data_IF_773400218526
#
_entry.id   IF_773400218526
#
_cell.length_a   1.000
_cell.length_b   1.000
_cell.length_c   1.000
_cell.angle_alpha   90.00
_cell.angle_beta   90.00
_cell.angle_gamma   90.00
#
_symmetry.space_group_name_H-M   'P 1'
#
loop_
_entity.id
_entity.type
_entity.pdbx_description
1 polymer ?
#
# COMPACT_ATOMS: atom_id res chain seq x y z
N UNK A 1 11.06 47.94 -13.16
CA UNK A 1 10.44 46.71 -13.73
C UNK A 1 11.19 45.39 -13.38
N UNK A 2 11.28 44.58 -11.63
CA UNK A 2 12.12 43.47 -11.45
C UNK A 2 11.16 42.74 -11.18
N UNK A 3 12.11 41.78 -12.33
CA UNK A 3 11.98 39.98 -12.36
C UNK A 3 12.54 39.63 -10.96
N UNK A 4 11.41 38.93 -10.03
CA UNK A 4 11.70 38.29 -9.33
C UNK A 4 11.92 36.69 -9.41
N UNK A 5 12.78 36.24 -9.83
CA UNK A 5 13.16 34.75 -9.82
C UNK A 5 13.06 34.07 -9.05
N UNK A 6 12.09 33.44 -9.58
CA UNK A 6 11.32 32.49 -8.38
C UNK A 6 11.94 31.06 -8.47
N UNK A 7 12.98 30.76 -8.75
CA UNK A 7 13.34 29.12 -8.65
C UNK A 7 14.10 28.95 -7.67
N UNK A 8 14.01 28.63 -6.17
CA UNK A 8 13.70 28.40 -5.14
C UNK A 8 14.12 26.79 -5.50
N UNK A 9 15.23 25.79 -5.52
CA UNK A 9 14.91 24.66 -5.80
C UNK A 9 15.39 24.29 -4.78
N UNK A 10 14.67 24.08 -4.09
CA UNK A 10 15.29 23.71 -2.37
C UNK A 10 15.72 22.39 -2.79
N UNK A 11 17.36 22.82 -2.43
CA UNK A 11 18.44 21.90 -2.58
C UNK A 11 17.88 20.34 -1.14
N UNK A 12 18.02 19.64 -1.56
CA UNK A 12 17.81 18.41 -0.41
C UNK A 12 18.71 18.57 0.72
N UNK A 13 18.73 18.59 1.98
CA UNK A 13 19.69 18.52 2.43
C UNK A 13 20.54 17.69 2.64
N UNK A 14 22.05 17.66 2.96
CA UNK A 14 22.76 16.26 2.42
C UNK A 14 22.52 15.58 3.33
N UNK A 15 22.33 14.24 2.81
CA UNK A 15 21.28 13.22 3.77
C UNK A 15 22.43 13.03 4.48
N UNK A 16 22.42 12.82 5.99
CA UNK A 16 22.63 12.58 7.18
C UNK A 16 23.62 11.47 6.62
N UNK A 17 24.97 11.24 6.59
CA UNK A 17 25.82 10.17 6.56
C UNK A 17 25.09 8.49 6.67
N UNK A 18 24.76 8.13 6.32
CA UNK A 18 24.22 6.43 6.34
C UNK A 18 24.80 5.87 7.11
N UNK A 19 25.16 5.24 8.24
CA UNK A 19 25.90 4.45 8.82
C UNK A 19 26.38 3.46 8.02
N UNK A 20 27.64 2.98 8.13
CA UNK A 20 28.27 2.13 6.71
C UNK A 20 27.64 0.96 6.12
N UNK A 21 26.90 1.03 5.10
CA UNK A 21 25.25 0.59 4.94
C UNK A 21 25.78 -0.75 4.70
N UNK A 22 24.98 -1.40 5.08
CA UNK A 22 24.64 -3.17 5.33
C UNK A 22 24.36 -3.59 3.43
N UNK A 23 25.40 -4.63 2.86
CA UNK A 23 25.62 -4.65 1.36
C UNK A 23 23.92 -4.99 0.85
N UNK A 24 23.83 -4.64 -0.34
CA UNK A 24 22.45 -4.42 -1.12
C UNK A 24 22.14 -6.08 -1.08
N UNK A 25 23.15 -7.51 -1.01
CA UNK A 25 22.78 -8.79 -0.95
C UNK A 25 21.99 -8.91 0.56
N UNK A 26 22.74 -8.22 1.52
CA UNK A 26 21.98 -8.75 2.99
C UNK A 26 20.91 -7.60 2.99
N UNK A 27 20.70 -6.80 2.38
CA UNK A 27 19.57 -6.33 2.24
C UNK A 27 17.97 -6.72 1.80
N UNK A 28 18.83 -7.34 0.69
CA UNK A 28 17.56 -8.19 -0.38
C UNK A 28 17.04 -9.37 0.28
N UNK A 29 17.99 -10.35 0.90
CA UNK A 29 18.11 -11.47 1.88
C UNK A 29 17.15 -11.44 2.76
N UNK A 30 17.52 -10.07 3.77
CA UNK A 30 16.61 -9.63 4.92
C UNK A 30 14.65 -9.63 4.57
N UNK A 31 14.97 -8.72 3.24
CA UNK A 31 13.53 -8.18 2.83
C UNK A 31 12.56 -9.97 2.24
N UNK A 32 13.59 -10.86 1.77
CA UNK A 32 12.83 -12.28 1.68
C UNK A 32 12.71 -12.83 2.94
N UNK A 33 13.42 -12.86 3.54
CA UNK A 33 13.08 -13.57 4.87
C UNK A 33 12.17 -12.98 5.74
N UNK A 34 11.90 -11.63 5.56
CA UNK A 34 10.84 -11.03 6.42
C UNK A 34 9.30 -11.81 5.58
N UNK A 35 9.06 -11.60 4.26
CA UNK A 35 8.09 -11.97 3.56
C UNK A 35 7.84 -13.91 3.90
N UNK A 36 9.06 -14.41 4.08
CA UNK A 36 8.69 -15.73 3.86
C UNK A 36 8.34 -16.43 5.15
N UNK A 37 8.90 -15.71 6.33
CA UNK A 37 8.50 -15.54 7.88
C UNK A 37 6.56 -15.11 7.92
N UNK A 38 6.46 -13.89 7.41
CA UNK A 38 5.05 -13.74 7.21
C UNK A 38 4.26 -14.99 6.55
N UNK A 39 4.55 -15.27 5.60
CA UNK A 39 3.83 -16.18 4.43
C UNK A 39 4.02 -17.88 5.48
N UNK A 40 4.73 -17.91 6.15
CA UNK A 40 5.05 -19.25 6.90
C UNK A 40 4.08 -19.32 8.02
N UNK A 41 4.13 -18.20 8.68
CA UNK A 41 3.01 -18.13 9.66
C UNK A 41 1.95 -18.28 9.54
N UNK A 42 1.38 -17.50 7.99
CA UNK A 42 0.29 -17.49 7.34
C UNK A 42 -0.33 -18.92 7.23
N UNK A 43 -0.05 -19.77 6.67
CA UNK A 43 0.05 -21.43 6.39
C UNK A 43 -0.01 -22.23 7.75
N UNK A 44 1.03 -21.88 8.66
CA UNK A 44 0.98 -22.38 9.98
C UNK A 44 -0.12 -22.74 10.71
N UNK A 45 -0.45 -20.98 10.82
CA UNK A 45 -1.44 -20.56 11.87
C UNK A 45 -3.33 -21.08 11.09
N UNK A 46 -3.17 -20.98 9.72
CA UNK A 46 -4.43 -21.76 9.17
C UNK A 46 -4.93 -19.74 9.22
N UNK A 47 -4.37 -18.72 9.10
CA UNK A 47 -5.19 -17.28 9.07
C UNK A 47 -6.26 -16.92 7.57
N UNK A 48 -7.39 -16.45 8.47
CA UNK A 48 -8.14 -16.36 7.13
C UNK A 48 -7.43 -14.86 7.10
N UNK A 49 -7.81 -14.36 5.62
CA UNK A 49 -7.50 -13.24 4.93
C UNK A 49 -7.13 -11.99 5.96
N UNK A 50 -8.20 -11.57 6.97
CA UNK A 50 -8.30 -10.27 7.79
C UNK A 50 -7.27 -10.44 9.02
N UNK A 51 -7.37 -11.45 9.17
CA UNK A 51 -5.72 -12.27 10.30
C UNK A 51 -4.70 -12.23 9.91
N UNK A 52 -4.36 -12.93 8.28
CA UNK A 52 -3.28 -12.64 8.11
C UNK A 52 -2.64 -11.52 7.38
N UNK A 53 -3.61 -10.10 7.44
CA UNK A 53 -3.38 -9.12 7.06
C UNK A 53 -3.02 -8.53 8.36
N UNK A 54 -3.97 -8.56 9.55
CA UNK A 54 -3.50 -8.29 10.70
C UNK A 54 -2.57 -8.60 11.76
N UNK A 55 -1.86 -9.83 11.34
CA UNK A 55 -0.57 -10.08 11.61
C UNK A 55 0.97 -9.39 10.69
N UNK A 56 -0.21 -8.79 9.88
CA UNK A 56 1.21 -7.98 9.35
C UNK A 56 1.76 -6.34 10.26
N UNK A 57 1.24 -5.99 10.97
CA UNK A 57 1.24 -4.69 11.38
C UNK A 57 2.58 -4.81 12.93
N UNK A 58 2.13 -5.78 13.64
CA UNK A 58 3.47 -6.52 14.63
C UNK A 58 4.52 -7.02 13.93
N UNK A 59 4.60 -7.32 12.50
CA UNK A 59 5.74 -7.39 11.52
C UNK A 59 6.54 -6.21 10.96
N UNK A 60 5.66 -5.81 10.55
CA UNK A 60 6.25 -4.98 9.59
C UNK A 60 7.11 -3.74 10.84
N UNK A 61 6.20 -3.48 12.53
CA UNK A 61 6.79 -2.78 12.82
C UNK A 61 7.91 -3.13 13.63
N UNK A 62 8.25 -4.42 13.81
CA UNK A 62 9.65 -5.26 14.08
C UNK A 62 10.47 -5.12 13.17
N UNK A 63 10.43 -5.28 11.74
CA UNK A 63 11.14 -5.14 10.46
C UNK A 63 11.35 -3.74 11.22
N UNK A 64 10.80 -2.98 11.02
CA UNK A 64 11.16 -1.24 10.59
C UNK A 64 12.22 -1.39 12.22
N UNK A 65 11.85 -1.48 13.44
CA UNK A 65 12.58 -1.13 14.50
C UNK A 65 13.64 -1.96 14.72
N UNK A 66 13.99 -2.97 14.15
CA UNK A 66 14.88 -4.03 14.82
C UNK A 66 15.63 -4.26 13.91
N UNK A 67 15.27 -4.46 12.30
CA UNK A 67 16.07 -4.46 11.27
C UNK A 67 16.51 -3.28 10.66
N UNK A 68 15.25 -2.59 9.92
CA UNK A 68 16.38 -1.24 9.67
C UNK A 68 16.43 -0.36 10.82
N UNK A 69 15.75 -0.54 12.09
CA UNK A 69 16.82 0.54 13.13
C UNK A 69 16.22 2.10 12.71
N UNK A 70 15.01 2.00 12.03
CA UNK A 70 14.45 3.76 11.73
C UNK A 70 13.26 3.70 12.58
N UNK A 71 12.81 5.31 12.83
CA UNK A 71 11.57 4.92 13.54
C UNK A 71 10.08 5.21 12.74
N UNK A 72 9.31 4.38 13.28
CA UNK A 72 7.89 4.15 12.57
C UNK A 72 7.43 5.13 11.54
N UNK A 73 7.31 6.68 12.50
CA UNK A 73 7.32 7.46 11.57
C UNK A 73 7.72 7.77 9.96
N UNK A 74 8.60 7.14 9.61
CA UNK A 74 9.45 6.88 8.15
C UNK A 74 8.96 5.67 7.48
N UNK A 75 8.45 5.10 8.12
CA UNK A 75 7.33 4.12 6.99
C UNK A 75 6.09 5.29 6.30
N UNK A 76 5.50 6.28 6.61
CA UNK A 76 4.31 6.81 6.25
C UNK A 76 4.81 8.16 5.37
N UNK A 77 6.22 8.61 6.00
CA UNK A 77 6.91 9.67 5.52
C UNK A 77 8.19 9.88 5.29
N UNK A 78 9.15 9.41 4.52
CA UNK A 78 10.59 9.42 4.79
C UNK A 78 11.25 10.48 4.84
N UNK A 79 12.25 10.69 5.76
CA UNK A 79 13.63 12.04 6.11
C UNK A 79 12.51 13.32 7.41
N UNK A 80 11.02 12.43 7.61
CA UNK A 80 10.43 13.45 8.60
C UNK A 80 10.99 13.68 10.35
N UNK A 81 11.25 14.59 11.22
CA UNK A 81 12.00 14.93 12.18
C UNK A 81 11.19 14.37 12.97
N UNK A 82 9.86 14.65 13.69
CA UNK A 82 8.53 14.41 14.17
C UNK A 82 7.29 14.07 13.64
N UNK A 83 7.11 13.05 14.81
CA UNK A 83 5.74 12.52 13.86
C UNK A 83 4.58 13.57 15.01
N UNK A 84 3.78 14.39 14.00
CA UNK A 84 3.05 15.74 14.74
C UNK A 84 1.90 15.26 13.67
N UNK A 85 0.52 15.82 14.31
CA UNK A 85 -0.77 15.88 13.46
C UNK A 85 -1.42 17.31 13.57
N UNK A 86 -0.91 18.10 12.80
CA UNK A 86 -1.84 19.77 11.99
C UNK A 86 -3.44 19.94 12.10
N UNK A 87 -3.71 20.64 12.54
CA UNK A 87 -5.38 20.95 12.52
C UNK A 87 -6.03 19.98 11.06
N UNK A 88 -5.18 20.31 9.91
CA UNK A 88 -5.49 19.70 8.51
C UNK A 88 -5.02 18.03 8.47
N UNK A 89 -4.28 17.61 9.29
CA UNK A 89 -3.90 15.94 9.11
C UNK A 89 -5.35 15.40 10.11
N UNK A 90 -5.43 16.40 11.52
CA UNK A 90 -6.70 15.98 12.12
C UNK A 90 -7.82 15.88 11.13
N UNK A 91 -8.54 16.76 10.56
CA UNK A 91 -9.37 16.51 9.81
C UNK A 91 -9.34 15.71 8.61
N UNK A 92 -8.07 15.49 8.03
CA UNK A 92 -8.03 14.21 6.74
C UNK A 92 -8.33 13.06 7.45
N UNK A 93 -7.60 12.77 9.11
CA UNK A 93 -7.74 11.31 9.40
C UNK A 93 -9.34 10.91 9.98
N UNK A 94 -9.55 12.08 10.21
CA UNK A 94 -10.73 12.11 10.70
C UNK A 94 -12.36 11.49 10.06
N UNK A 95 -12.10 11.91 8.85
CA UNK A 95 -12.84 12.38 7.65
C UNK A 95 -12.45 10.33 7.04
N UNK A 96 -11.03 10.11 6.72
CA UNK A 96 -11.03 8.43 6.46
C UNK A 96 -11.21 7.69 7.60
N UNK A 97 -11.27 8.30 8.39
CA UNK A 97 -11.53 7.52 9.97
C UNK A 97 -13.49 6.42 9.32
N UNK A 98 -14.40 7.68 9.27
CA UNK A 98 -15.77 7.27 9.04
C UNK A 98 -16.41 6.45 8.92
N UNK A 99 -15.52 6.01 7.47
CA UNK A 99 -16.26 4.77 6.50
C UNK A 99 -15.71 3.09 7.39
N UNK A 100 -14.48 2.99 7.84
CA UNK A 100 -13.98 1.68 8.44
C UNK A 100 -14.31 1.96 10.20
N UNK A 101 -14.41 3.09 10.65
CA UNK A 101 -15.69 3.32 12.19
C UNK A 101 -16.77 2.62 11.99
N UNK A 102 -17.37 2.88 10.99
CA UNK A 102 -19.15 2.72 10.96
C UNK A 102 -19.32 0.94 10.23
N UNK A 103 -18.27 0.75 9.71
CA UNK A 103 -17.83 -1.12 9.65
C UNK A 103 -17.26 -1.41 10.39
N UNK A 104 -16.34 -1.27 11.48
CA UNK A 104 -16.27 -1.78 12.49
C UNK A 104 -16.98 -2.05 13.37
N UNK A 105 -18.06 -0.96 14.12
CA UNK A 105 -18.83 -1.08 15.22
C UNK A 105 -20.24 -2.23 14.20
N UNK A 106 -20.37 -2.52 13.02
CA UNK A 106 -21.28 -3.65 12.30
C UNK A 106 -20.66 -4.57 12.39
N UNK A 107 -19.42 -4.92 12.37
CA UNK A 107 -18.64 -6.34 12.51
C UNK A 107 -19.06 -6.88 14.00
N UNK A 108 -18.05 -5.75 14.95
CA UNK A 108 -18.67 -6.12 16.38
C UNK A 108 -19.59 -6.23 16.94
N UNK A 109 -20.91 -5.79 16.38
CA UNK A 109 -22.48 -6.00 16.83
C UNK A 109 -22.83 -7.39 16.23
N UNK A 110 -22.04 -8.04 14.96
CA UNK A 110 -22.57 -9.35 14.40
C UNK A 110 -21.20 -10.51 14.65
N UNK A 111 -20.45 -9.63 15.86
CA UNK A 111 -19.24 -10.53 16.55
C UNK A 111 -18.46 -11.36 15.73
N UNK A 112 -18.24 -10.41 14.36
CA UNK A 112 -16.96 -10.81 13.44
C UNK A 112 -15.56 -9.73 13.99
N UNK A 113 -14.97 -10.51 15.25
CA UNK A 113 -13.97 -10.04 15.91
C UNK A 113 -12.96 -9.73 14.47
N UNK A 114 -12.24 -10.59 13.86
CA UNK A 114 -11.51 -10.65 12.84
C UNK A 114 -11.40 -9.65 12.03
N UNK A 115 -12.73 -9.57 11.24
CA UNK A 115 -13.30 -8.11 10.29
C UNK A 115 -13.64 -7.36 11.36
N UNK A 116 -13.89 -6.78 12.51
CA UNK A 116 -13.75 -5.52 13.12
C UNK A 116 -12.31 -5.06 13.75
N UNK A 117 -11.59 -6.19 13.91
CA UNK A 117 -9.83 -5.61 14.10
C UNK A 117 -9.26 -4.90 12.66
N UNK A 118 -9.78 -5.90 11.68
CA UNK A 118 -9.21 -5.57 10.56
C UNK A 118 -9.58 -3.60 9.94
N UNK A 119 -10.91 -3.51 10.21
CA UNK A 119 -11.70 -1.97 10.00
C UNK A 119 -10.86 -1.07 11.49
N UNK A 120 -10.57 -1.84 12.24
CA UNK A 120 -10.02 -0.79 13.70
C UNK A 120 -8.66 -0.57 13.20
N UNK A 121 -7.71 -1.36 12.74
CA UNK A 121 -6.64 -1.03 12.48
C UNK A 121 -6.61 -0.03 11.09
N UNK A 122 -7.69 0.11 9.67
CA UNK A 122 -7.85 1.08 8.94
C UNK A 122 -8.11 2.42 9.99
N UNK A 123 -8.84 2.15 11.09
CA UNK A 123 -9.16 3.68 11.57
C UNK A 123 -8.13 4.15 12.64
N UNK A 124 -7.07 3.43 12.72
CA UNK A 124 -5.31 3.56 12.82
C UNK A 124 -4.81 3.76 11.80
N UNK A 125 -5.10 3.62 10.88
CA UNK A 125 -4.22 3.77 9.37
C UNK A 125 -4.95 5.05 8.94
N UNK A 126 -6.00 5.68 9.13
CA UNK A 126 -6.18 7.36 9.05
C UNK A 126 -5.30 8.01 9.77
N UNK A 127 -5.25 7.54 10.83
CA UNK A 127 -3.98 8.37 11.20
C UNK A 127 -2.88 8.57 10.88
N UNK A 128 -2.44 7.55 10.36
CA UNK A 128 -0.59 7.45 9.69
C UNK A 128 -0.94 8.19 8.55
N UNK A 129 -2.01 8.43 7.91
CA UNK A 129 -2.64 9.24 6.22
C UNK A 129 -2.59 9.95 6.71
N UNK A 130 -3.48 10.78 7.49
CA UNK A 130 -3.95 12.49 7.94
C UNK A 130 -2.02 13.02 8.05
N UNK A 131 -1.35 12.21 8.75
CA UNK A 131 0.50 12.16 9.40
C UNK A 131 1.28 12.43 7.87
N UNK A 132 0.91 11.21 6.85
CA UNK A 132 1.51 11.60 5.54
C UNK A 132 0.90 12.47 4.66
N UNK A 133 -0.05 12.63 4.86
CA UNK A 133 -1.03 13.45 3.41
C UNK A 133 -0.96 14.94 3.68
N UNK A 134 -0.66 15.67 5.13
CA UNK A 134 -0.29 17.03 5.38
C UNK A 134 1.17 17.38 5.02
N UNK A 135 1.99 16.51 4.91
CA UNK A 135 3.52 16.75 4.43
C UNK A 135 3.36 16.95 2.90
N UNK A 136 2.54 16.66 2.05
CA UNK A 136 2.64 16.59 0.70
C UNK A 136 1.27 17.07 0.19
N UNK A 137 1.29 17.90 -1.03
CA UNK A 137 -0.01 18.67 -0.81
C UNK A 137 -0.71 17.43 -1.96
N UNK A 138 -2.08 17.45 -2.14
CA UNK A 138 -2.98 17.18 -2.34
C UNK A 138 -2.38 17.35 -4.33
N UNK A 139 -2.28 17.55 -5.40
CA UNK A 139 -1.78 18.01 -6.19
C UNK A 139 -0.91 16.88 -6.73
N UNK A 140 0.30 16.93 -5.79
CA UNK A 140 1.29 16.23 -5.76
C UNK A 140 1.13 14.96 -5.57
N UNK A 141 -0.10 14.75 -4.96
CA UNK A 141 -0.16 12.94 -4.43
C UNK A 141 -1.29 12.51 -5.20
N UNK A 142 -2.01 13.51 -6.25
CA UNK A 142 -2.64 12.99 -7.36
C UNK A 142 -1.75 12.78 -8.52
N UNK A 143 -0.76 13.69 -8.74
CA UNK A 143 0.24 13.54 -9.85
C UNK A 143 1.14 12.12 -9.97
N UNK A 144 1.20 11.95 -8.56
CA UNK A 144 2.02 10.78 -8.35
C UNK A 144 1.17 9.49 -8.65
N UNK A 145 -0.01 9.71 -8.05
CA UNK A 145 -0.81 8.14 -8.25
C UNK A 145 -1.08 8.00 -9.74
N UNK A 146 -1.32 9.44 -10.28
CA UNK A 146 -2.44 8.86 -11.93
C UNK A 146 -1.68 7.78 -12.62
N UNK A 147 -0.50 7.72 -12.95
CA UNK A 147 0.52 6.47 -13.36
C UNK A 147 -0.08 5.21 -12.93
N UNK A 148 0.19 4.75 -12.34
CA UNK A 148 -0.25 3.51 -10.92
C UNK A 148 -1.95 3.19 -11.50
N UNK A 149 -3.09 4.23 -10.76
CA UNK A 149 -3.94 4.51 -11.19
C UNK A 149 -4.90 3.93 -12.55
N UNK A 150 -4.12 4.75 -13.62
CA UNK A 150 -4.47 4.25 -14.72
C UNK A 150 -4.14 3.13 -15.27
N UNK A 151 -3.17 2.35 -14.88
CA UNK A 151 -2.31 0.82 -15.53
C UNK A 151 -2.95 0.35 -14.76
N UNK A 152 -3.00 0.04 -13.35
CA UNK A 152 -3.42 -0.56 -12.67
C UNK A 152 -5.11 -0.90 -12.20
N UNK A 153 -6.00 0.51 -12.27
CA UNK A 153 -7.34 0.23 -12.12
C UNK A 153 -7.74 0.57 -13.89
N UNK A 154 -7.10 0.77 -15.18
CA UNK A 154 -7.17 0.47 -15.99
C UNK A 154 -7.57 -1.28 -16.77
N UNK A 155 -6.28 -1.88 -16.18
CA UNK A 155 -6.35 -3.60 -16.36
C UNK A 155 -7.86 -4.26 -15.71
N UNK A 156 -7.86 -3.70 -14.56
CA UNK A 156 -8.79 -4.25 -13.55
C UNK A 156 -10.24 -3.94 -14.04
N UNK A 157 -10.35 -2.93 -14.93
CA UNK A 157 -11.74 -2.59 -15.44
C UNK A 157 -11.64 -3.52 -16.58
N UNK A 158 -10.60 -3.16 -17.28
CA UNK A 158 -10.51 -4.28 -19.02
C UNK A 158 -10.63 -5.82 -18.43
N UNK A 159 -10.23 -6.33 -17.53
CA UNK A 159 -10.61 -7.86 -17.79
C UNK A 159 -11.48 -7.96 -17.47
N UNK A 160 -11.99 -7.53 -16.26
CA UNK A 160 -14.06 -7.89 -15.53
C UNK A 160 -14.64 -7.44 -16.98
N UNK A 161 -14.15 -6.53 -17.41
CA UNK A 161 -15.34 -5.90 -18.62
C UNK A 161 -15.32 -7.02 -19.86
N UNK A 162 -14.60 -7.49 -19.87
CA UNK A 162 -14.18 -8.64 -21.09
C UNK A 162 -15.15 -9.39 -20.85
N UNK A 163 -14.95 -10.05 -19.24
CA UNK A 163 -15.45 -10.88 -18.49
C UNK A 163 -17.09 -10.80 -18.81
N UNK A 164 -17.26 -9.80 -18.21
CA UNK A 164 -19.06 -9.18 -18.42
C UNK A 164 -19.69 -9.39 -20.01
N UNK A 165 -18.55 -9.38 -21.56
CA UNK A 165 -19.14 -9.22 -22.19
C UNK A 165 -19.27 -10.26 -22.83
N UNK A 166 -17.90 -11.24 -22.19
CA UNK A 166 -17.72 -12.84 -22.78
C UNK A 166 -19.06 -14.07 -21.91
N UNK A 167 -19.59 -13.51 -21.35
CA UNK A 167 -20.82 -14.37 -20.30
C UNK A 167 -21.91 -13.47 -20.45
N UNK A 168 -22.06 -12.48 -20.86
CA UNK A 168 -23.39 -11.39 -21.24
C UNK A 168 -24.16 -11.10 -19.84
N UNK A 169 -23.16 -10.85 -19.22
CA UNK A 169 -23.63 -10.54 -17.75
C UNK A 169 -23.69 -9.07 -17.39
N UNK A 170 -24.54 -8.73 -17.69
CA UNK A 170 -24.62 -6.96 -17.34
C UNK A 170 -23.74 -6.03 -16.24
N UNK A 171 -22.93 -5.29 -16.19
CA UNK A 171 -22.26 -4.57 -14.89
C UNK A 171 -23.32 -3.67 -14.41
N UNK A 172 -23.75 -4.04 -12.89
CA UNK A 172 -24.44 -3.38 -12.43
C UNK A 172 -23.98 -1.47 -12.02
N UNK A 173 -23.88 -0.62 -12.91
CA UNK A 173 -22.87 0.26 -13.60
C UNK A 173 -22.98 1.44 -12.24
N UNK A 174 -24.32 1.65 -11.10
CA UNK A 174 -24.89 2.52 -9.84
C UNK A 174 -24.43 1.73 -8.77
N UNK A 175 -23.98 0.13 -8.81
CA UNK A 175 -23.84 -0.54 -8.06
C UNK A 175 -21.96 -0.25 -7.53
N UNK A 176 -21.76 -0.64 -8.67
CA UNK A 176 -20.12 -0.36 -9.00
C UNK A 176 -19.72 0.38 -8.64
N UNK A 177 -20.09 1.85 -9.21
CA UNK A 177 -19.73 3.16 -8.89
C UNK A 177 -19.64 3.11 -6.91
N UNK A 178 -20.45 2.84 -6.59
CA UNK A 178 -20.98 3.12 -4.99
C UNK A 178 -19.76 1.79 -4.36
N UNK A 179 -19.50 1.09 -4.81
CA UNK A 179 -19.09 0.39 -4.46
C UNK A 179 -17.31 0.55 -4.61
N UNK A 180 -17.24 0.97 -5.70
CA UNK A 180 -15.90 2.07 -5.83
C UNK A 180 -15.69 3.22 -4.92
N UNK A 181 -16.74 3.89 -4.60
CA UNK A 181 -16.66 4.85 -3.41
C UNK A 181 -15.99 4.27 -2.48
N UNK A 182 -17.16 3.35 -1.73
CA UNK A 182 -16.82 2.98 -0.17
C UNK A 182 -15.73 2.11 -0.26
N UNK A 183 -14.68 1.25 -1.18
CA UNK A 183 -13.93 0.68 -0.98
C UNK A 183 -12.80 1.77 -1.24
N UNK A 184 -12.36 2.32 -2.06
CA UNK A 184 -11.51 3.88 -1.55
C UNK A 184 -11.54 4.57 -0.65
N UNK A 185 -12.55 4.75 0.15
CA UNK A 185 -12.78 4.90 1.50
C UNK A 185 -11.85 4.19 2.70
N UNK A 186 -12.40 2.75 2.26
CA UNK A 186 -11.86 1.54 3.12
C UNK A 186 -10.75 1.31 3.38
N UNK A 187 -10.05 0.95 1.60
CA UNK A 187 -8.44 0.48 1.61
C UNK A 187 -7.08 1.40 1.46
N UNK A 188 -8.34 3.05 1.23
CA UNK A 188 -7.02 3.77 1.73
C UNK A 188 -5.96 4.34 2.88
N UNK A 189 -7.50 4.51 4.01
CA UNK A 189 -6.57 4.38 5.08
C UNK A 189 -5.74 2.76 5.91
N UNK A 190 -7.14 1.22 5.10
CA UNK A 190 -5.75 0.14 5.26
C UNK A 190 -4.59 0.25 5.07
N UNK A 191 -4.35 0.55 4.02
CA UNK A 191 -2.79 0.55 3.25
C UNK A 191 -1.81 1.24 3.88
N UNK A 192 -2.34 2.30 4.85
CA UNK A 192 -1.29 2.83 5.93
C UNK A 192 -0.53 1.97 6.63
N UNK A 193 -1.42 0.69 7.45
CA UNK A 193 -0.98 -0.18 8.43
C UNK A 193 -0.63 -1.49 8.07
N UNK A 194 -1.20 -1.89 6.63
CA UNK A 194 -1.30 -3.54 6.26
C UNK A 194 -0.29 -3.71 4.95
N UNK A 195 -0.80 -3.26 3.64
CA UNK A 195 0.27 -3.48 2.76
C UNK A 195 1.39 -2.44 2.52
N UNK A 196 0.56 -1.09 2.11
CA UNK A 196 1.76 -0.36 1.52
C UNK A 196 2.92 0.10 2.20
N UNK A 197 2.26 0.18 3.57
CA UNK A 197 3.13 0.11 4.72
C UNK A 197 4.17 -0.59 4.58
N UNK A 198 4.09 -1.88 4.59
CA UNK A 198 5.03 -2.69 4.93
C UNK A 198 5.51 -3.23 3.41
N UNK A 199 5.47 -2.69 2.03
CA UNK A 199 5.74 -3.37 0.89
C UNK A 199 6.74 -2.27 0.25
N UNK A 200 6.16 -0.68 0.80
CA UNK A 200 6.85 0.69 0.54
C UNK A 200 7.65 1.16 0.90
N UNK A 201 6.77 1.70 2.69
CA UNK A 201 7.19 2.27 3.19
C UNK A 201 8.41 1.76 4.21
N UNK A 202 8.64 0.06 4.23
CA UNK A 202 9.16 -0.82 5.21
C UNK A 202 10.23 -1.13 3.93
N UNK A 203 9.77 -2.47 3.28
CA UNK A 203 10.90 -3.34 2.51
C UNK A 203 11.51 -2.63 1.08
N UNK A 204 10.86 -1.75 0.45
CA UNK A 204 11.01 -1.34 -0.69
C UNK A 204 12.46 0.20 -0.12
N UNK A 205 11.65 0.91 0.78
CA UNK A 205 13.10 1.69 1.16
C UNK A 205 13.98 0.82 2.18
N UNK A 206 14.23 -0.26 1.98
CA UNK A 206 15.19 -1.08 2.83
C UNK A 206 16.03 -1.60 1.55
N UNK A 207 15.52 -1.94 0.60
CA UNK A 207 15.88 -2.50 -0.49
C UNK A 207 16.73 -1.91 -1.17
N UNK A 208 15.89 -0.72 -1.19
CA UNK A 208 16.47 0.32 -2.44
C UNK A 208 16.62 1.98 -1.55
N UNK A 209 17.72 1.86 -1.74
CA UNK A 209 18.57 3.64 -1.10
C UNK A 209 18.61 4.28 -2.64
N UNK A 210 18.30 5.74 -2.19
CA UNK A 210 18.20 6.85 -3.11
C UNK A 210 20.25 7.13 -4.04
N UNK A 211 20.04 6.98 -5.08
CA UNK A 211 21.32 6.97 -5.93
C UNK A 211 21.96 5.58 -6.48
N UNK A 212 21.60 4.56 -6.40
CA UNK A 212 21.14 3.38 -6.90
C UNK A 212 21.08 3.05 -8.25
N UNK A 213 21.74 2.78 -9.14
CA UNK A 213 21.30 3.13 -10.71
C UNK A 213 20.88 1.38 -10.69
N UNK A 214 19.77 0.71 -10.01
CA UNK A 214 19.33 -0.56 -10.45
C UNK A 214 17.65 -0.01 -9.54
N UNK A 215 17.40 0.48 -9.31
CA UNK A 215 15.99 0.65 -8.96
C UNK A 215 14.73 -0.58 -9.76
N UNK A 216 15.10 0.08 -11.17
CA UNK A 216 14.11 -1.16 -11.58
C UNK A 216 14.03 -2.43 -11.13
N UNK A 217 15.15 -3.39 -10.75
CA UNK A 217 15.33 -4.64 -10.08
C UNK A 217 14.79 -4.89 -8.55
N UNK A 218 14.98 -3.80 -7.78
CA UNK A 218 14.82 -3.93 -6.50
C UNK A 218 13.26 -3.68 -6.53
N UNK A 219 12.40 -2.69 -7.19
CA UNK A 219 10.93 -2.47 -7.57
C UNK A 219 10.58 -3.97 -8.22
N UNK A 220 11.09 -4.38 -9.27
CA UNK A 220 10.60 -6.01 -9.16
C UNK A 220 10.35 -6.65 -7.96
N UNK A 221 11.62 -6.93 -7.35
CA UNK A 221 11.64 -7.79 -6.39
C UNK A 221 10.45 -7.35 -5.11
N UNK A 222 10.20 -6.35 -5.04
CA UNK A 222 9.40 -6.21 -3.89
C UNK A 222 8.14 -6.06 -4.44
N UNK A 223 7.78 -5.84 -5.81
CA UNK A 223 6.37 -6.65 -6.04
C UNK A 223 6.21 -8.03 -5.97
N UNK A 224 7.16 -8.60 -6.81
CA UNK A 224 6.83 -9.99 -6.58
C UNK A 224 7.10 -10.71 -5.58
N UNK A 225 7.43 -9.79 -4.75
CA UNK A 225 7.55 -10.94 -3.18
C UNK A 225 5.90 -10.20 -2.56
N UNK A 226 5.38 -9.05 -3.05
CA UNK A 226 3.99 -8.39 -2.95
C UNK A 226 3.17 -9.45 -3.28
N UNK A 227 2.87 -9.77 -4.50
CA UNK A 227 2.56 -10.88 -5.09
C UNK A 227 2.19 -12.64 -4.30
N UNK A 228 3.58 -13.16 -4.35
CA UNK A 228 3.95 -14.35 -3.32
C UNK A 228 3.32 -14.13 -1.84
N UNK A 229 3.36 -13.16 -1.47
CA UNK A 229 2.70 -12.53 0.17
C UNK A 229 1.26 -13.44 -0.17
N UNK A 230 0.89 -13.33 -1.29
CA UNK A 230 -0.92 -13.50 -0.95
C UNK A 230 -1.42 -15.07 -0.97
N UNK A 231 0.24 -15.70 -1.25
CA UNK A 231 -0.19 -17.47 -1.27
C UNK A 231 -0.84 -17.99 -0.26
N UNK A 232 -0.50 -17.87 1.55
CA UNK A 232 -1.56 -18.39 2.19
C UNK A 232 -2.80 -18.13 2.39
N UNK A 233 -3.72 -16.98 1.19
CA UNK A 233 -4.78 -16.65 1.82
C UNK A 233 -5.37 -16.86 0.36
N UNK A 234 -4.79 -17.09 -1.13
CA UNK A 234 -4.96 -17.60 -2.36
C UNK A 234 -5.96 -18.66 -2.87
N UNK A 235 -6.10 -18.79 -3.27
CA UNK A 235 -6.83 -19.84 -3.93
C UNK A 235 -7.61 -20.01 -5.16
N UNK A 236 -8.32 -21.37 -5.67
CA UNK A 236 -8.71 -21.43 -7.05
C UNK A 236 -7.94 -22.01 -8.54
N UNK A 237 -6.73 -21.72 -8.15
CA UNK A 237 -5.78 -22.16 -9.51
C UNK A 237 -4.48 -23.61 -8.83
N UNK A 238 -4.12 -24.12 -9.62
CA UNK A 238 -2.77 -25.18 -9.45
C UNK A 238 -1.95 -23.97 -8.77
N UNK A 239 -0.79 -24.61 -7.78
CA UNK A 239 -0.07 -23.99 -7.01
C UNK A 239 1.08 -23.35 -8.81
N UNK A 240 1.39 -24.00 -9.55
CA UNK A 240 2.22 -23.46 -10.68
C UNK A 240 1.59 -22.25 -10.69
N UNK A 241 -0.13 -22.50 -11.12
CA UNK A 241 -0.02 -21.29 -11.61
C UNK A 241 -0.80 -19.94 -11.45
N UNK A 242 -0.78 -20.26 -9.88
CA UNK A 242 -1.74 -19.48 -8.82
C UNK A 242 -0.01 -18.60 -8.65
N UNK A 243 1.43 -19.47 -7.81
CA UNK A 243 2.15 -18.20 -8.53
C UNK A 243 2.41 -17.85 -9.32
N UNK A 244 2.62 -18.12 -10.58
CA UNK A 244 2.91 -17.41 -11.47
C UNK A 244 1.90 -16.07 -11.94
N UNK A 245 0.61 -16.57 -11.77
CA UNK A 245 -0.64 -15.23 -11.69
C UNK A 245 -0.23 -14.27 -10.53
N UNK A 246 -0.01 -14.60 -9.27
CA UNK A 246 0.13 -13.61 -8.41
C UNK A 246 1.30 -12.92 -8.93
N UNK A 247 2.66 -13.74 -9.16
CA UNK A 247 3.73 -12.45 -9.47
C UNK A 247 3.68 -11.85 -11.07
N UNK A 248 2.73 -12.40 -11.68
CA UNK A 248 2.91 -11.20 -13.20
C UNK A 248 2.02 -10.30 -12.81
N UNK A 249 0.98 -10.31 -12.01
CA UNK A 249 0.11 -9.48 -11.51
C UNK A 249 0.80 -8.13 -10.92
N UNK A 250 1.74 -8.90 -9.75
CA UNK A 250 1.43 -7.71 -8.47
C UNK A 250 2.98 -7.35 -9.01
N UNK A 251 4.12 -7.68 -9.97
CA UNK A 251 5.03 -7.07 -10.97
C UNK A 251 4.54 -6.00 -12.13
N UNK A 252 3.27 -6.18 -12.48
CA UNK A 252 2.24 -5.49 -13.51
C UNK A 252 1.95 -4.26 -12.56
N UNK A 253 1.57 -3.86 -11.69
CA UNK A 253 0.88 -3.20 -10.55
C UNK A 253 2.35 -2.56 -9.80
N UNK A 254 2.95 -3.63 -8.90
CA UNK A 254 4.04 -2.77 -7.58
C UNK A 254 4.93 -1.82 -8.30
N UNK A 255 5.57 -2.34 -9.49
CA UNK A 255 6.92 -1.82 -9.56
C UNK A 255 6.17 0.14 -10.02
N UNK A 256 4.97 0.76 -10.28
CA UNK A 256 4.58 1.96 -10.84
C UNK A 256 4.44 2.08 -9.02
N UNK A 257 3.76 1.33 -8.22
CA UNK A 257 3.42 1.84 -6.68
C UNK A 257 4.94 2.17 -5.85
N UNK A 258 6.05 1.12 -6.20
CA UNK A 258 7.66 1.67 -5.94
C UNK A 258 8.26 2.93 -6.35
N UNK A 259 7.97 3.21 -7.64
CA UNK A 259 8.05 4.75 -8.26
C UNK A 259 7.53 5.51 -8.07
N UNK A 260 6.38 5.16 -7.18
CA UNK A 260 5.87 6.80 -6.79
C UNK A 260 5.66 6.68 -5.48
N UNK A 261 6.30 5.62 -4.52
CA UNK A 261 6.79 5.85 -3.31
C UNK A 261 8.52 6.74 -3.36
N UNK A 262 9.24 6.39 -4.16
CA UNK A 262 10.43 6.16 -4.46
C UNK A 262 10.74 8.07 -4.97
N UNK A 263 10.03 8.71 -5.41
CA UNK A 263 9.88 9.78 -6.04
C UNK A 263 9.39 11.20 -5.00
N UNK A 264 8.37 10.67 -4.16
CA UNK A 264 7.99 11.49 -2.85
C UNK A 264 8.19 11.20 -1.44
N UNK A 265 9.28 10.00 -1.55
CA UNK A 265 9.21 9.45 0.27
C UNK A 265 7.91 9.26 0.84
N UNK A 266 6.54 9.50 0.66
CA UNK A 266 5.52 9.46 0.50
C UNK A 266 4.58 8.37 0.57
N UNK A 267 4.00 7.86 1.54
CA UNK A 267 2.80 6.79 1.56
C UNK A 267 1.31 6.82 0.35
N UNK A 268 1.32 8.39 0.45
CA UNK A 268 0.12 8.77 0.11
C UNK A 268 -0.28 8.48 -1.00
N UNK A 269 0.53 8.66 -2.12
CA UNK A 269 0.12 8.08 -3.68
C UNK A 269 0.27 6.52 -3.56
N UNK A 270 1.27 5.84 -3.41
CA UNK A 270 1.17 4.35 -3.67
C UNK A 270 -0.22 3.93 -3.05
N UNK A 271 -0.74 4.56 -1.78
CA UNK A 271 -1.30 3.91 -0.84
C UNK A 271 -2.80 3.97 -1.68
N UNK A 272 -3.56 5.61 -2.28
CA UNK A 272 -4.17 6.25 -2.79
C UNK A 272 -4.30 5.04 -4.29
N UNK A 273 -3.02 4.61 -4.92
CA UNK A 273 -3.50 3.97 -6.23
C UNK A 273 -3.44 2.79 -5.96
N UNK A 274 -3.41 2.33 -4.77
CA UNK A 274 -3.46 0.75 -4.39
C UNK A 274 -5.42 0.39 -4.00
N UNK A 275 -5.86 1.72 -3.39
CA UNK A 275 -6.97 1.86 -2.81
C UNK A 275 -7.89 1.87 -4.11
N UNK A 276 -7.77 2.59 -4.99
CA UNK A 276 -8.48 2.71 -6.20
C UNK A 276 -8.52 1.46 -6.79
N UNK A 277 -7.31 0.72 -7.22
CA UNK A 277 -6.97 -0.69 -7.99
C UNK A 277 -7.91 -1.51 -7.63
N UNK A 278 -7.94 -1.77 -6.27
CA UNK A 278 -8.81 -2.58 -5.50
C UNK A 278 -10.15 -2.36 -5.46
N UNK A 279 -10.33 -1.11 -5.25
CA UNK A 279 -11.90 -0.62 -5.47
C UNK A 279 -12.58 -1.03 -6.92
N UNK A 280 -11.84 -0.41 -7.90
CA UNK A 280 -12.35 -0.78 -9.28
C UNK A 280 -12.29 -2.35 -9.55
N UNK A 281 -11.40 -3.01 -8.62
CA UNK A 281 -11.71 -4.38 -9.43
C UNK A 281 -12.75 -5.36 -8.14
N UNK A 282 -13.31 -4.61 -7.03
CA UNK A 282 -14.58 -5.01 -5.96
C UNK A 282 -15.56 -4.50 -6.60
N UNK A 283 -15.53 -3.23 -7.79
CA UNK A 283 -16.82 -2.65 -8.46
C UNK A 283 -16.97 -3.48 -9.74
N UNK A 284 -16.04 -3.67 -10.41
CA UNK A 284 -15.90 -4.64 -11.95
C UNK A 284 -16.81 -6.05 -11.82
N UNK A 285 -16.00 -6.67 -10.39
CA UNK A 285 -16.34 -7.73 -10.60
C UNK A 285 -17.89 -8.15 -9.74
N UNK A 286 -19.44 -6.98 -9.57
CA UNK A 286 -20.06 -7.23 -9.13
C UNK A 286 -21.47 -7.93 -9.86
N UNK A 287 -21.71 -8.99 -10.33
CA UNK A 287 -22.53 -9.61 -10.94
C UNK A 287 -22.00 -10.58 -11.97
N UNK A 288 -20.56 -11.09 -11.86
CA UNK A 288 -20.22 -12.05 -11.94
C UNK A 288 -20.12 -13.17 -11.02
#
# INVERSE_FOLDING_TARGET
>A
MTTIDTTAHTARPPSVTEPRGSSRPRRVAEAIGFVAVWMSAGFLLHLPSNGYLLLGIPLTAAFQLLVRRRPVRELFAAGTARFALTRQGIVIATVLALTPAVCATTAMSSGDWVTAGWYLAAVGGAVAAGFAMRAQTLATTLRDAARPIALGAGAMATVYGVVHLATGTPLPAAAALAAVVKYTALYLPATFLMEEVAFRGAIDAHVHHDGEGRGWQSAVLVSALWGLWHLPVSSGFAVPVLVAELVVVHIGLGVWLSFAWRRTGNLAAPALAHAVIDAVRNGTVLGL
#
